data_IF_036651500003
#
_entry.id   IF_036651500003
#
_cell.length_a   1.000
_cell.length_b   1.000
_cell.length_c   1.000
_cell.angle_alpha   90.00
_cell.angle_beta   90.00
_cell.angle_gamma   90.00
#
_symmetry.space_group_name_H-M   'P 1'
#
loop_
_entity.id
_entity.type
_entity.pdbx_description
1 polymer ?
#
# COMPACT_ATOMS: atom_id res chain seq x y z
N UNK A 1 -7.95 26.36 -6.07
CA UNK A 1 -9.19 24.68 -6.32
C UNK A 1 -10.33 25.17 -5.63
N UNK A 2 -11.20 24.42 -6.41
CA UNK A 2 -12.86 24.49 -5.28
C UNK A 2 -12.50 24.11 -3.81
N UNK A 3 -13.05 24.42 -2.99
CA UNK A 3 -12.61 24.22 -1.66
C UNK A 3 -13.72 22.83 -1.48
N UNK A 4 -14.40 21.76 -2.07
CA UNK A 4 -14.88 20.75 -1.90
C UNK A 4 -13.00 20.15 -2.37
N UNK A 5 -12.95 20.16 -3.29
CA UNK A 5 -11.47 19.13 -3.65
C UNK A 5 -10.35 19.34 -2.42
N UNK A 6 -10.55 20.81 -2.00
CA UNK A 6 -9.53 20.73 -1.12
C UNK A 6 -9.72 20.08 0.77
N UNK A 7 -11.33 20.03 1.17
CA UNK A 7 -11.39 18.94 1.80
C UNK A 7 -11.64 17.58 1.18
N UNK A 8 -11.56 17.30 0.25
CA UNK A 8 -11.41 16.02 0.13
C UNK A 8 -9.69 15.46 0.17
N UNK A 9 -9.13 16.49 -0.58
CA UNK A 9 -7.49 16.25 -0.29
C UNK A 9 -7.37 16.01 1.36
N UNK A 10 -7.66 17.11 2.04
CA UNK A 10 -7.59 16.81 3.57
C UNK A 10 -7.93 15.44 4.02
N UNK A 11 -8.97 15.46 3.83
CA UNK A 11 -9.68 14.13 4.31
C UNK A 11 -8.73 12.85 3.83
N UNK A 12 -8.18 12.58 2.21
CA UNK A 12 -7.20 11.53 1.92
C UNK A 12 -5.69 11.50 2.64
N UNK A 13 -5.47 12.77 3.16
CA UNK A 13 -4.26 12.81 4.01
C UNK A 13 -4.10 12.43 4.80
N UNK A 14 -5.57 12.66 5.94
CA UNK A 14 -5.57 12.56 7.11
C UNK A 14 -5.70 11.06 7.07
N UNK A 15 -6.98 10.38 6.48
CA UNK A 15 -7.13 8.77 6.96
C UNK A 15 -5.79 8.20 6.45
N UNK A 16 -4.90 8.68 5.72
CA UNK A 16 -3.34 8.28 4.98
C UNK A 16 -2.28 7.94 6.37
N UNK A 17 -2.30 9.51 7.05
CA UNK A 17 -1.21 9.39 7.39
C UNK A 17 -1.58 8.63 8.89
N UNK A 18 -2.19 7.45 9.41
CA UNK A 18 -2.19 6.49 9.90
C UNK A 18 -1.15 5.26 9.61
N UNK A 19 -1.21 5.26 8.40
CA UNK A 19 -0.19 4.82 7.49
C UNK A 19 1.55 5.00 7.89
N UNK A 20 1.76 6.09 8.14
CA UNK A 20 2.83 6.64 8.38
C UNK A 20 3.51 7.08 9.82
N UNK A 21 2.29 6.53 10.61
CA UNK A 21 2.76 6.46 11.98
C UNK A 21 3.71 5.60 12.15
N UNK A 22 4.62 6.31 13.56
CA UNK A 22 5.64 5.02 14.29
C UNK A 22 4.64 4.17 14.15
N UNK A 23 5.58 2.50 14.78
CA UNK A 23 4.98 1.41 14.98
C UNK A 23 5.26 0.58 13.67
N UNK A 24 4.52 -0.34 14.13
CA UNK A 24 4.56 -2.02 12.65
C UNK A 24 3.60 -2.25 12.54
N UNK A 25 3.12 -2.99 11.66
CA UNK A 25 1.76 -3.42 11.15
C UNK A 25 1.35 -4.76 12.09
N UNK A 26 0.03 -4.35 12.39
CA UNK A 26 -0.01 -5.32 13.34
C UNK A 26 -0.85 -6.99 12.97
N UNK A 27 -1.29 -6.84 11.69
CA UNK A 27 -2.12 -8.17 11.13
C UNK A 27 -1.19 -9.51 10.75
N UNK A 28 -1.33 -10.19 11.86
CA UNK A 28 -0.87 -12.05 11.27
C UNK A 28 0.22 -12.18 10.02
N UNK A 29 -0.72 -11.74 8.98
CA UNK A 29 0.13 -12.30 7.23
C UNK A 29 1.44 -10.80 7.06
N UNK A 30 1.43 -9.78 8.10
CA UNK A 30 2.58 -8.82 7.14
C UNK A 30 4.14 -9.92 7.34
N UNK A 31 4.77 -10.73 8.16
CA UNK A 31 5.76 -11.12 8.33
C UNK A 31 6.15 -11.45 7.14
N UNK A 32 5.21 -12.79 6.71
CA UNK A 32 5.09 -13.62 5.47
C UNK A 32 5.54 -12.42 4.63
N UNK A 33 4.51 -11.33 4.10
CA UNK A 33 4.57 -10.30 2.91
C UNK A 33 5.76 -9.67 2.87
N UNK A 34 6.87 -9.49 4.16
CA UNK A 34 7.75 -9.17 4.44
C UNK A 34 9.06 -9.67 4.09
N UNK A 35 8.88 -10.83 4.24
CA UNK A 35 10.27 -11.74 3.32
C UNK A 35 9.79 -11.74 1.95
N UNK A 36 8.91 -11.52 1.32
CA UNK A 36 8.68 -11.68 -0.29
C UNK A 36 9.06 -9.95 -0.72
N UNK A 37 8.78 -9.05 0.42
CA UNK A 37 9.40 -7.50 -0.18
C UNK A 37 11.35 -8.37 -0.39
N UNK A 38 11.47 -8.49 1.09
CA UNK A 38 12.90 -8.45 1.06
C UNK A 38 13.74 -9.35 -0.03
N UNK A 39 12.94 -10.68 -0.32
CA UNK A 39 13.48 -11.44 -1.48
C UNK A 39 13.84 -10.68 -3.18
N UNK A 40 12.37 -9.67 -2.91
CA UNK A 40 12.62 -8.46 -3.99
C UNK A 40 13.97 -7.87 -4.29
N UNK A 41 13.86 -7.50 -2.71
CA UNK A 41 15.29 -6.18 -2.73
C UNK A 41 16.31 -7.07 -2.80
N UNK A 42 16.68 -7.95 -2.35
CA UNK A 42 17.98 -9.09 -2.23
C UNK A 42 18.17 -8.74 -3.96
N UNK A 43 16.75 -9.75 -5.12
CA UNK A 43 16.90 -10.13 -6.28
C UNK A 43 17.78 -8.82 -6.88
N UNK A 44 16.50 -7.75 -6.67
CA UNK A 44 17.30 -6.62 -7.08
C UNK A 44 18.66 -5.81 -7.08
N UNK A 45 19.44 -6.40 -5.91
CA UNK A 45 20.58 -6.11 -5.54
C UNK A 45 21.38 -7.06 -6.21
N UNK A 46 21.29 -8.23 -6.27
CA UNK A 46 22.25 -9.50 -6.69
C UNK A 46 22.00 -9.80 -7.53
N UNK A 47 20.90 -9.36 -8.37
CA UNK A 47 20.55 -10.13 -10.01
C UNK A 47 20.34 -11.25 -10.04
N UNK A 48 19.55 -11.86 -8.80
CA UNK A 48 18.93 -13.23 -9.35
C UNK A 48 17.33 -13.00 -9.45
N UNK A 49 16.84 -14.07 -9.66
CA UNK A 49 15.01 -14.24 -10.01
C UNK A 49 14.15 -14.32 -8.95
N UNK A 50 13.21 -13.75 -8.25
CA UNK A 50 12.64 -14.11 -7.07
C UNK A 50 11.32 -14.78 -7.11
N UNK A 51 11.46 -15.73 -8.27
CA UNK A 51 10.38 -16.66 -8.56
C UNK A 51 10.61 -17.90 -7.35
N UNK A 52 11.88 -18.11 -7.12
CA UNK A 52 12.14 -19.69 -6.22
C UNK A 52 13.25 -19.23 -5.02
N UNK A 53 12.93 -19.26 -4.07
CA UNK A 53 13.81 -19.42 -2.83
C UNK A 53 13.98 -20.44 -2.38
N UNK A 54 15.15 -21.20 -1.07
CA UNK A 54 15.50 -21.62 -0.01
C UNK A 54 15.00 -20.96 0.92
N UNK A 55 14.95 -19.71 1.16
CA UNK A 55 14.42 -19.07 2.25
C UNK A 55 13.27 -19.36 3.09
N UNK A 56 12.82 -20.28 2.56
CA UNK A 56 11.13 -20.67 2.95
C UNK A 56 11.01 -22.14 2.55
N UNK A 57 10.06 -23.02 3.70
CA UNK A 57 9.62 -24.17 3.58
C UNK A 57 10.80 -25.16 2.36
N UNK A 58 11.91 -24.96 2.80
CA UNK A 58 13.26 -25.81 1.99
C UNK A 58 13.62 -26.05 0.48
N UNK A 59 12.83 -24.55 -0.31
CA UNK A 59 12.43 -24.84 -1.54
C UNK A 59 10.90 -24.37 -1.70
N UNK A 60 10.69 -23.13 -2.28
CA UNK A 60 9.01 -22.48 -2.65
C UNK A 60 9.22 -21.70 -3.68
N UNK A 61 8.28 -21.98 -4.70
CA UNK A 61 7.84 -20.81 -5.66
C UNK A 61 7.43 -19.54 -5.45
N UNK A 62 8.35 -18.59 -4.74
CA UNK A 62 7.64 -17.58 -3.76
C UNK A 62 6.57 -16.78 -3.92
N UNK A 63 6.53 -16.09 -5.22
CA UNK A 63 6.05 -15.37 -5.69
C UNK A 63 4.98 -15.56 -7.00
N UNK A 64 4.95 -17.38 -6.90
CA UNK A 64 3.59 -17.50 -8.09
C UNK A 64 2.36 -17.75 -7.82
N UNK A 65 2.16 -17.66 -6.27
CA UNK A 65 0.43 -17.80 -5.51
C UNK A 65 0.85 -16.41 -5.28
N UNK A 66 1.15 -15.32 -5.00
CA UNK A 66 1.05 -14.00 -4.52
C UNK A 66 0.87 -13.47 -6.05
N UNK A 67 0.23 -11.95 -5.96
CA UNK A 67 0.33 -10.75 -6.73
C UNK A 67 1.62 -10.55 -7.02
N UNK A 68 2.35 -10.81 -7.84
CA UNK A 68 4.11 -10.26 -7.93
C UNK A 68 4.37 -8.89 -7.86
N UNK A 69 3.68 -8.30 -8.75
CA UNK A 69 3.32 -6.42 -8.73
C UNK A 69 3.66 -5.60 -7.19
N UNK A 70 2.60 -5.97 -6.24
CA UNK A 70 3.03 -5.03 -4.92
C UNK A 70 4.62 -5.67 -4.45
N UNK A 71 5.00 -6.71 -4.76
CA UNK A 71 5.85 -7.19 -3.83
C UNK A 71 7.30 -6.59 -4.80
N UNK A 72 7.37 -6.71 -6.34
CA UNK A 72 8.33 -5.58 -7.28
C UNK A 72 8.07 -4.47 -6.77
N UNK A 73 7.04 -3.77 -6.51
CA UNK A 73 6.74 -2.07 -5.86
C UNK A 73 7.71 -2.15 -4.74
N UNK A 74 6.93 -2.75 -3.76
CA UNK A 74 7.72 -2.41 -2.65
C UNK A 74 9.25 -2.85 -2.20
N UNK A 75 9.45 -3.72 -3.26
CA UNK A 75 11.26 -4.51 -3.26
C UNK A 75 11.94 -3.14 -3.97
N UNK A 76 11.21 -2.83 -5.02
CA UNK A 76 12.14 -1.53 -5.45
C UNK A 76 12.15 -0.25 -4.26
N UNK A 77 10.91 0.06 -3.86
CA UNK A 77 10.84 1.10 -2.71
C UNK A 77 11.82 0.69 -1.71
N UNK A 78 12.25 -0.91 -0.82
CA UNK A 78 13.04 -1.25 -0.10
C UNK A 78 14.31 -0.71 -0.62
N UNK A 79 14.74 -0.79 -2.14
CA UNK A 79 16.29 -0.67 -2.49
C UNK A 79 16.63 1.12 -2.67
N UNK A 80 15.29 1.55 -2.79
CA UNK A 80 15.53 3.20 -2.66
C UNK A 80 15.84 3.47 -1.19
N UNK A 81 15.01 3.25 -0.23
CA UNK A 81 15.32 3.26 1.30
C UNK A 81 16.08 2.34 1.62
N UNK A 82 17.45 2.72 1.11
CA UNK A 82 18.69 1.41 1.91
C UNK A 82 18.42 0.51 2.33
N UNK A 83 17.23 -0.36 2.34
CA UNK A 83 16.85 -1.88 3.27
C UNK A 83 16.02 -1.80 4.09
N UNK A 84 15.48 0.00 4.13
CA UNK A 84 14.11 0.01 5.50
C UNK A 84 12.41 -0.87 4.75
N UNK A 85 12.55 -2.57 5.25
CA UNK A 85 11.31 -2.80 4.59
C UNK A 85 10.51 -2.43 5.05
N UNK A 86 10.12 -1.75 6.56
CA UNK A 86 9.09 -1.04 7.30
C UNK A 86 8.60 -0.14 6.60
N UNK A 87 9.74 1.04 6.43
CA UNK A 87 9.16 2.12 6.06
C UNK A 87 8.58 2.39 4.59
N UNK A 88 9.39 1.36 3.67
CA UNK A 88 8.98 1.31 2.22
C UNK A 88 7.62 1.02 1.92
N UNK A 89 7.50 -0.41 3.09
CA UNK A 89 5.49 -1.09 3.39
C UNK A 89 4.64 0.35 2.99
N UNK A 90 4.94 1.09 4.32
CA UNK A 90 4.49 2.55 4.77
C UNK A 90 4.37 3.60 3.91
N UNK A 91 5.47 3.70 3.00
CA UNK A 91 5.21 4.83 1.79
C UNK A 91 4.13 3.89 0.55
N UNK A 92 4.50 2.67 0.41
CA UNK A 92 4.12 2.43 -0.72
C UNK A 92 2.33 1.97 -0.59
N UNK A 93 1.90 1.92 0.89
CA UNK A 93 0.53 1.75 0.87
C UNK A 93 -0.13 2.75 1.30
N UNK A 94 0.77 3.92 1.85
CA UNK A 94 0.22 4.94 1.99
C UNK A 94 -0.20 5.69 0.55
N UNK A 95 0.79 5.79 -0.80
CA UNK A 95 0.61 5.78 -2.23
C UNK A 95 -0.58 5.24 -2.48
N UNK A 96 -0.69 3.65 -2.22
CA UNK A 96 -2.13 2.65 -2.79
C UNK A 96 -3.24 3.48 -1.90
N UNK A 97 -3.33 3.71 -0.50
CA UNK A 97 -4.34 4.76 -0.36
C UNK A 97 -5.15 5.88 -1.07
N UNK A 98 -3.62 6.73 -1.37
CA UNK A 98 -4.50 8.30 -1.91
C UNK A 98 -4.76 7.47 -3.18
N UNK A 99 -4.06 6.82 -3.98
CA UNK A 99 -4.55 5.99 -5.25
C UNK A 99 -5.83 5.68 -5.34
N UNK A 100 -6.15 4.77 -4.44
CA UNK A 100 -7.42 4.10 -4.21
C UNK A 100 -8.35 5.06 -3.86
N UNK A 101 -8.56 6.35 -3.25
CA UNK A 101 -9.17 7.11 -3.05
C UNK A 101 -9.80 8.30 -4.52
N UNK A 102 -8.56 8.85 -4.32
CA UNK A 102 -8.38 9.11 -6.24
C UNK A 102 -9.76 8.41 -7.06
N UNK A 103 -9.56 7.26 -7.31
CA UNK A 103 -9.58 6.04 -7.91
C UNK A 103 -11.56 6.01 -7.71
N UNK A 104 -11.57 5.72 -6.00
CA UNK A 104 -13.06 5.64 -5.85
C UNK A 104 -14.16 6.85 -6.13
N UNK A 105 -13.22 8.34 -5.54
CA UNK A 105 -13.78 9.88 -6.25
C UNK A 105 -14.34 9.90 -7.43
N UNK A 106 -13.32 9.53 -8.74
CA UNK A 106 -13.51 9.77 -9.98
C UNK A 106 -14.63 8.68 -10.66
N UNK A 107 -14.64 7.20 -10.22
CA UNK A 107 -15.88 6.50 -10.00
C UNK A 107 -17.18 7.25 -9.58
N UNK A 108 -17.40 7.64 -8.35
CA UNK A 108 -18.27 7.86 -8.03
C UNK A 108 -19.07 9.36 -8.46
N UNK A 109 -17.79 9.64 -8.79
CA UNK A 109 -18.17 11.62 -9.60
C UNK A 109 -18.66 11.11 -11.47
N UNK A 110 -18.12 10.21 -11.88
CA UNK A 110 -18.40 9.79 -13.33
C UNK A 110 -20.02 9.40 -12.78
N UNK A 111 -20.30 7.93 -12.35
CA UNK A 111 -21.70 7.54 -12.15
C UNK A 111 -22.36 8.42 -11.74
N UNK A 112 -22.84 9.16 -10.65
CA UNK A 112 -23.44 9.57 -10.18
C UNK A 112 -23.86 11.57 -10.36
N UNK A 113 -22.77 11.69 -11.26
CA UNK A 113 -22.71 13.16 -11.72
C UNK A 113 -23.00 14.05 -10.58
N UNK A 114 -22.80 14.13 -9.45
CA UNK A 114 -22.75 14.72 -8.36
C UNK A 114 -21.16 14.95 -7.54
N UNK A 115 -21.17 15.82 -7.25
CA UNK A 115 -20.00 16.21 -6.48
C UNK A 115 -20.17 16.34 -4.87
N UNK A 116 -21.43 15.83 -4.49
CA UNK A 116 -21.70 16.22 -2.95
C UNK A 116 -21.47 14.35 -2.92
N UNK A 117 -21.95 13.56 -3.70
CA UNK A 117 -22.37 11.98 -3.29
C UNK A 117 -20.69 11.28 -3.55
N UNK A 118 -20.07 11.77 -4.82
CA UNK A 118 -18.46 11.70 -4.83
C UNK A 118 -17.39 11.80 -3.94
N UNK A 119 -18.01 13.13 -3.45
CA UNK A 119 -16.93 13.28 -2.05
C UNK A 119 -17.21 12.40 -0.81
N UNK A 120 -18.40 12.51 -0.08
CA UNK A 120 -19.19 11.80 1.17
C UNK A 120 -18.64 10.33 0.73
N UNK A 121 -19.40 9.92 -0.57
CA UNK A 121 -18.85 8.74 -0.80
C UNK A 121 -17.04 8.17 -0.58
N UNK A 122 -16.45 9.14 -1.37
CA UNK A 122 -14.71 8.61 -0.98
C UNK A 122 -14.31 8.65 0.10
N UNK A 123 -14.86 9.67 0.88
CA UNK A 123 -14.19 9.85 2.06
C UNK A 123 -15.08 8.33 3.28
N UNK A 124 -16.27 8.85 3.16
CA UNK A 124 -16.70 7.04 3.68
C UNK A 124 -15.95 6.03 3.50
N UNK A 125 -15.73 5.64 2.38
CA UNK A 125 -14.74 4.81 1.62
C UNK A 125 -13.41 4.95 2.17
N UNK A 126 -12.57 5.99 2.12
CA UNK A 126 -11.38 5.86 2.62
C UNK A 126 -11.24 5.75 4.72
N UNK A 127 -12.22 6.30 5.30
CA UNK A 127 -12.61 6.38 6.40
C UNK A 127 -12.70 5.36 7.26
N UNK A 128 -13.35 4.48 6.65
CA UNK A 128 -13.86 2.39 7.19
C UNK A 128 -13.00 1.93 7.98
N UNK A 129 -12.54 1.70 9.48
CA UNK A 129 -11.88 1.40 10.31
C UNK A 129 -11.19 0.19 9.92
N UNK A 130 -11.37 -0.72 9.32
CA UNK A 130 -10.52 -1.95 8.91
C UNK A 130 -9.79 -2.12 7.72
N UNK A 131 -9.71 -0.41 6.87
CA UNK A 131 -8.78 0.02 5.90
C UNK A 131 -7.56 0.83 6.62
N UNK A 132 -7.62 1.28 7.93
CA UNK A 132 -6.77 2.11 8.23
C UNK A 132 -6.29 1.87 9.53
N UNK A 133 -7.19 1.21 10.54
CA UNK A 133 -6.41 0.43 11.77
C UNK A 133 -5.38 -0.91 11.72
N UNK A 134 -4.23 -0.86 11.48
CA UNK A 134 -3.34 -1.63 11.17
C UNK A 134 -2.36 -1.32 12.19
N UNK A 135 -1.55 -0.26 12.83
CA UNK A 135 -0.13 -0.17 12.68
C UNK A 135 0.07 0.06 14.27
N UNK A 136 0.37 -0.66 15.04
CA UNK A 136 0.47 -0.08 16.66
C UNK A 136 1.96 0.32 16.95
#
# INVERSE_FOLDING_TARGET
>A
MKKEYLVFLVAILFTGYLFLAPGHPTTGDTWPHLVRQKIVYQSIKEKFSPFFTFYFYSGYPHLQFYSPLFFFLTGLFTFLTFGSLIFSLKIVVFILHILSGLAIFYYLKRETKNLFLALFGSIGYLAVPWRVLYIA
#
